data_IF_783262997047
#
_entry.id   IF_783262997047
#
_cell.length_a   1.000
_cell.length_b   1.000
_cell.length_c   1.000
_cell.angle_alpha   90.00
_cell.angle_beta   90.00
_cell.angle_gamma   90.00
#
_symmetry.space_group_name_H-M   'P 1'
#
loop_
_entity.id
_entity.type
_entity.pdbx_description
1 polymer ?
#
# COMPACT_ATOMS: atom_id res chain seq x y z
N UNK A 1 -3.63 22.76 9.91
CA UNK A 1 -3.00 20.93 10.93
C UNK A 1 -2.57 20.72 9.87
N UNK A 2 -1.64 19.88 10.36
CA UNK A 2 -0.66 18.92 9.24
C UNK A 2 -1.41 17.54 9.54
N UNK A 3 -1.34 16.60 8.52
CA UNK A 3 -1.72 15.25 8.54
C UNK A 3 -0.78 14.59 9.27
N UNK A 4 -0.63 13.56 9.32
CA UNK A 4 -0.01 12.67 9.68
C UNK A 4 0.82 12.13 8.99
N UNK A 5 1.75 12.00 9.13
CA UNK A 5 2.71 11.32 7.74
C UNK A 5 3.91 10.79 7.51
N UNK A 6 4.51 9.46 6.80
CA UNK A 6 5.86 9.08 6.54
C UNK A 6 6.14 9.15 5.34
N UNK A 7 7.43 9.03 5.03
CA UNK A 7 7.94 9.06 3.54
C UNK A 7 8.43 7.66 3.58
N UNK A 8 8.38 6.90 2.53
CA UNK A 8 9.15 5.45 2.55
C UNK A 8 9.70 5.54 0.95
N UNK A 9 10.43 4.30 0.65
CA UNK A 9 10.81 4.01 -0.12
C UNK A 9 10.56 2.22 -0.60
N UNK A 10 10.16 1.97 -1.62
CA UNK A 10 9.52 0.88 -2.13
C UNK A 10 10.72 0.18 -2.67
N UNK A 11 10.70 -1.03 -2.68
CA UNK A 11 12.05 -1.69 -3.55
C UNK A 11 10.81 -2.70 -4.40
N UNK A 12 11.08 -2.72 -5.40
CA UNK A 12 10.63 -3.53 -6.39
C UNK A 12 11.79 -4.30 -7.40
N UNK A 13 10.93 -5.95 -7.72
CA UNK A 13 12.00 -6.39 -8.16
C UNK A 13 11.22 -6.88 -9.52
N UNK A 14 12.10 -7.22 -10.49
CA UNK A 14 12.08 -7.89 -11.98
C UNK A 14 12.69 -9.05 -12.12
N UNK A 15 12.10 -9.95 -12.41
CA UNK A 15 12.41 -11.16 -12.46
C UNK A 15 12.69 -11.43 -13.86
N UNK A 16 13.55 -11.46 -15.43
CA UNK A 16 13.37 -12.35 -16.34
C UNK A 16 12.32 -13.74 -16.64
N UNK A 17 11.29 -13.39 -17.32
CA UNK A 17 10.41 -14.62 -17.54
C UNK A 17 9.58 -14.79 -19.04
N UNK A 18 10.89 -15.26 -19.74
CA UNK A 18 10.71 -15.54 -21.45
C UNK A 18 9.53 -16.54 -21.33
N UNK A 19 8.64 -16.15 -22.01
CA UNK A 19 7.39 -16.72 -22.38
C UNK A 19 7.05 -15.85 -23.65
N UNK A 20 5.39 -16.80 -23.96
CA UNK A 20 4.73 -16.01 -25.49
C UNK A 20 4.34 -14.70 -24.79
N UNK A 21 4.32 -14.49 -23.84
CA UNK A 21 3.19 -13.13 -23.32
C UNK A 21 4.28 -12.44 -22.20
N UNK A 22 5.00 -13.03 -21.45
CA UNK A 22 5.34 -11.58 -21.57
C UNK A 22 6.74 -12.00 -21.07
N UNK A 23 8.22 -11.08 -21.05
CA UNK A 23 9.26 -11.45 -21.35
C UNK A 23 9.68 -10.86 -19.63
N UNK A 24 9.17 -10.26 -18.69
CA UNK A 24 8.98 -9.60 -17.46
C UNK A 24 8.23 -9.70 -16.70
N UNK A 25 8.62 -10.46 -15.11
CA UNK A 25 7.70 -10.12 -14.15
C UNK A 25 8.05 -9.10 -13.08
N UNK A 26 7.02 -8.52 -12.60
CA UNK A 26 7.63 -7.30 -12.11
C UNK A 26 6.58 -7.47 -10.65
N UNK A 27 7.25 -7.10 -9.46
CA UNK A 27 6.66 -7.18 -7.84
C UNK A 27 7.13 -6.27 -6.70
N UNK A 28 6.49 -5.96 -6.17
CA UNK A 28 7.20 -5.42 -5.13
C UNK A 28 7.62 -5.92 -3.99
N UNK A 29 8.88 -5.96 -3.51
CA UNK A 29 9.46 -6.54 -2.59
C UNK A 29 9.22 -6.55 -1.07
N UNK A 30 9.24 -5.07 -1.08
CA UNK A 30 9.05 -4.47 0.15
C UNK A 30 8.59 -3.06 0.04
N UNK A 31 8.57 -2.31 1.46
CA UNK A 31 8.62 -0.87 1.45
C UNK A 31 9.44 -0.76 2.98
N UNK A 32 10.30 0.31 2.94
CA UNK A 32 11.04 0.52 3.61
C UNK A 32 11.21 2.60 4.37
N UNK A 33 11.37 2.26 5.65
CA UNK A 33 11.34 3.75 5.96
C UNK A 33 12.80 4.64 5.01
N UNK A 34 12.20 5.54 4.90
CA UNK A 34 13.11 6.66 4.27
C UNK A 34 13.40 7.67 4.81
N UNK A 35 14.53 7.73 5.57
CA UNK A 35 14.95 9.11 6.16
C UNK A 35 15.56 10.44 5.35
N UNK A 36 15.49 9.92 4.08
CA UNK A 36 16.44 10.80 3.37
C UNK A 36 17.72 10.45 3.05
N UNK A 37 18.29 9.49 3.39
CA UNK A 37 19.06 8.73 3.09
C UNK A 37 19.65 8.10 1.38
N UNK A 38 18.32 7.94 1.29
CA UNK A 38 18.44 7.19 -0.43
C UNK A 38 18.68 8.38 -1.31
N UNK A 39 18.93 9.52 -1.04
CA UNK A 39 18.56 10.40 -2.31
C UNK A 39 17.00 10.31 -2.89
N UNK A 40 16.95 11.56 -3.81
CA UNK A 40 15.39 11.19 -4.55
C UNK A 40 15.39 10.01 -6.03
N UNK A 41 16.86 9.69 -6.76
CA UNK A 41 16.35 9.52 -7.81
C UNK A 41 16.66 7.51 -7.00
N UNK A 42 15.96 6.71 -8.45
CA UNK A 42 16.15 5.88 -8.23
C UNK A 42 17.40 4.86 -8.25
N UNK A 43 17.43 3.54 -7.35
CA UNK A 43 18.86 3.31 -7.34
C UNK A 43 18.56 2.15 -7.38
N UNK A 44 19.73 1.22 -8.28
CA UNK A 44 19.58 -0.35 -8.95
C UNK A 44 20.40 -0.83 -7.64
N UNK A 45 19.81 -1.78 -6.76
CA UNK A 45 20.17 -2.74 -5.77
C UNK A 45 20.88 -3.73 -6.19
N UNK A 46 20.49 -4.66 -6.87
CA UNK A 46 20.91 -6.01 -7.82
C UNK A 46 20.57 -5.86 -9.10
N UNK A 47 21.22 -6.74 -9.93
CA UNK A 47 21.25 -7.27 -11.25
C UNK A 47 22.19 -8.49 -11.47
N UNK A 48 21.26 -8.97 -12.01
CA UNK A 48 22.63 -10.66 -11.87
C UNK A 48 21.60 -10.75 -13.53
N UNK A 49 21.41 -10.26 -13.88
CA UNK A 49 20.72 -10.59 -15.41
C UNK A 49 19.41 -11.21 -15.74
N UNK A 50 19.24 -11.87 -14.51
CA UNK A 50 17.69 -12.61 -14.45
C UNK A 50 16.77 -12.06 -13.93
N UNK A 51 17.30 -11.72 -12.48
CA UNK A 51 16.88 -10.58 -11.39
C UNK A 51 17.27 -9.40 -10.72
N UNK A 52 16.72 -8.32 -11.08
CA UNK A 52 17.57 -6.94 -11.04
C UNK A 52 15.89 -6.17 -9.60
N UNK A 53 16.71 -5.48 -8.81
CA UNK A 53 15.94 -5.06 -7.90
C UNK A 53 16.72 -3.74 -7.71
N UNK A 54 15.42 -2.75 -7.80
CA UNK A 54 15.26 -1.45 -7.58
C UNK A 54 14.85 -0.59 -6.20
N UNK A 55 15.08 0.28 -5.69
CA UNK A 55 14.65 1.27 -4.37
C UNK A 55 14.40 2.81 -5.65
N UNK A 56 13.12 2.55 -5.06
CA UNK A 56 12.48 3.97 -5.54
C UNK A 56 12.01 4.85 -3.87
N UNK A 57 13.02 5.82 -4.09
CA UNK A 57 12.59 6.63 -2.63
C UNK A 57 11.47 7.88 -2.50
N UNK A 58 11.44 8.57 -1.56
CA UNK A 58 10.34 9.21 -1.96
C UNK A 58 8.72 9.50 -1.64
N UNK A 59 8.52 8.20 -1.46
CA UNK A 59 6.72 7.75 -1.63
C UNK A 59 6.28 8.19 -0.04
N UNK A 60 5.28 9.00 -0.49
CA UNK A 60 4.65 9.92 0.97
C UNK A 60 3.45 9.56 1.21
N UNK A 61 3.06 8.89 2.37
CA UNK A 61 1.88 8.07 2.79
C UNK A 61 1.55 9.48 4.01
N UNK A 62 0.20 9.37 3.77
CA UNK A 62 -0.60 10.13 4.52
C UNK A 62 -1.68 9.85 5.24
N UNK A 63 -1.79 10.15 6.48
CA UNK A 63 -3.63 9.46 6.54
C UNK A 63 -4.20 10.58 7.14
N UNK A 64 -5.41 10.07 6.24
CA UNK A 64 -6.77 11.19 6.10
C UNK A 64 -7.92 10.56 7.09
N UNK A 65 -8.73 11.21 7.81
CA UNK A 65 -9.49 11.01 8.66
C UNK A 65 -10.99 10.41 8.20
N UNK A 66 -11.13 10.40 6.97
CA UNK A 66 -11.84 10.29 5.96
C UNK A 66 -12.26 8.91 5.45
N UNK A 67 -10.27 8.00 5.87
CA UNK A 67 -10.15 7.18 5.07
C UNK A 67 -10.23 5.82 6.09
N UNK A 68 -9.96 6.24 7.08
CA UNK A 68 -10.34 5.37 8.69
C UNK A 68 -11.28 4.19 8.86
N UNK A 69 -12.09 4.04 7.96
CA UNK A 69 -12.50 2.63 8.08
C UNK A 69 -11.55 1.72 6.86
N UNK A 70 -11.31 1.91 5.94
CA UNK A 70 -10.13 1.64 4.79
C UNK A 70 -9.10 0.83 5.77
N UNK A 71 -8.74 1.89 6.55
CA UNK A 71 -7.33 1.54 7.65
C UNK A 71 -7.67 0.39 8.40
N UNK A 72 -9.13 0.47 8.95
CA UNK A 72 -9.48 -0.52 10.14
C UNK A 72 -9.65 -1.99 9.40
N UNK A 73 -9.97 -2.03 8.33
CA UNK A 73 -9.99 -2.98 7.50
C UNK A 73 -9.01 -3.85 7.24
N UNK A 74 -8.06 -3.29 6.96
CA UNK A 74 -6.40 -3.22 6.37
C UNK A 74 -6.46 -3.92 8.57
N UNK A 75 -5.99 -3.01 9.12
CA UNK A 75 -5.80 -3.66 10.66
C UNK A 75 -6.54 -4.67 11.64
N UNK A 76 -7.29 -5.07 10.85
CA UNK A 76 -8.23 -6.23 11.46
C UNK A 76 -8.20 -8.13 10.24
N UNK A 77 -7.72 -7.43 9.23
CA UNK A 77 -7.68 -8.69 8.10
C UNK A 77 -6.39 -9.64 8.51
N UNK A 78 -6.12 -9.51 9.99
CA UNK A 78 -5.01 -10.33 10.22
C UNK A 78 -3.49 -9.80 10.28
N UNK A 79 -3.20 -10.10 9.14
CA UNK A 79 -2.01 -9.01 8.88
C UNK A 79 -2.05 -8.03 7.96
N UNK A 80 -1.45 -7.05 8.35
CA UNK A 80 -1.54 -5.35 8.28
C UNK A 80 -0.43 -5.48 7.15
N UNK A 81 -0.96 -4.45 5.82
CA UNK A 81 0.00 -4.57 4.78
C UNK A 81 0.37 -3.15 4.45
N UNK A 82 1.45 -2.77 3.51
CA UNK A 82 1.49 -1.58 2.62
C UNK A 82 0.44 -2.06 1.34
N UNK A 83 0.32 -1.26 0.87
CA UNK A 83 -0.38 -1.52 -0.70
C UNK A 83 0.07 -0.52 -1.87
N UNK A 84 0.56 -0.96 -2.38
CA UNK A 84 1.32 -0.18 -3.34
C UNK A 84 0.82 -0.82 -4.61
N UNK A 85 0.06 0.46 -5.23
CA UNK A 85 0.09 0.51 -6.45
C UNK A 85 1.15 0.76 -7.50
N UNK A 86 1.45 0.12 -9.02
CA UNK A 86 2.62 0.18 -9.55
C UNK A 86 2.37 -0.40 -11.24
N UNK A 87 2.78 0.65 -11.99
CA UNK A 87 2.85 0.40 -13.31
C UNK A 87 3.97 0.15 -14.35
N UNK A 88 3.70 -0.67 -15.54
CA UNK A 88 5.26 -0.82 -16.35
C UNK A 88 5.32 0.29 -16.95
N UNK A 89 6.36 0.77 -17.26
CA UNK A 89 6.45 1.81 -18.23
C UNK A 89 5.84 1.55 -19.80
N UNK A 90 5.12 2.42 -20.22
CA UNK A 90 4.70 2.28 -21.56
C UNK A 90 6.18 2.06 -22.75
N UNK A 91 7.05 3.05 -22.61
CA UNK A 91 7.77 2.67 -23.95
C UNK A 91 9.35 1.52 -23.28
N UNK A 92 8.83 0.90 -21.88
CA UNK A 92 9.86 0.18 -21.80
C UNK A 92 9.31 -0.54 -20.86
N UNK A 93 8.86 -2.19 -21.51
CA UNK A 93 8.22 -3.15 -20.41
C UNK A 93 9.73 -4.07 -19.70
N UNK A 94 10.36 -3.85 -19.67
CA UNK A 94 11.13 -4.31 -18.69
C UNK A 94 11.09 -3.11 -17.37
N UNK A 95 10.92 -2.13 -17.72
CA UNK A 95 10.76 -1.23 -16.48
C UNK A 95 9.63 -1.06 -15.48
N UNK A 96 9.07 -1.19 -14.26
CA UNK A 96 7.94 -0.99 -13.67
C UNK A 96 8.27 0.26 -12.54
N UNK A 97 7.64 1.02 -12.22
CA UNK A 97 8.28 1.68 -10.77
C UNK A 97 6.62 1.75 -10.06
N UNK A 98 7.14 1.89 -8.66
CA UNK A 98 5.62 2.25 -7.77
C UNK A 98 5.13 3.70 -8.51
N UNK A 99 3.53 4.02 -8.30
CA UNK A 99 3.53 4.85 -8.17
C UNK A 99 2.62 6.09 -7.09
N UNK A 100 1.80 4.74 -6.40
CA UNK A 100 1.57 5.39 -5.15
C UNK A 100 1.35 4.48 -3.97
N UNK A 101 1.72 4.77 -2.45
CA UNK A 101 1.61 3.72 -1.78
C UNK A 101 0.04 4.16 -0.60
N UNK A 102 -0.19 2.93 0.40
CA UNK A 102 -1.73 2.97 1.12
C UNK A 102 -1.39 2.08 1.85
N UNK A 103 -2.24 2.31 2.83
CA UNK A 103 -2.69 1.84 4.01
C UNK A 103 -3.95 1.31 4.48
N UNK A 104 -4.62 1.89 3.18
CA UNK A 104 -6.44 1.95 3.33
C UNK A 104 -6.74 0.67 1.98
N UNK A 105 -7.60 -0.18 2.83
CA UNK A 105 -7.96 -1.63 2.02
C UNK A 105 -9.07 -1.02 0.82
N UNK A 106 -9.77 -0.01 0.88
CA UNK A 106 -10.24 1.11 0.18
C UNK A 106 -10.08 1.66 -1.06
N UNK A 107 -8.60 1.87 -0.43
CA UNK A 107 -7.60 3.03 -1.45
C UNK A 107 -7.27 1.68 -2.32
N UNK A 108 -7.08 0.65 -1.75
CA UNK A 108 -6.21 -0.83 -2.79
C UNK A 108 -7.79 -0.75 -3.60
N UNK A 109 -8.79 -1.43 -3.04
CA UNK A 109 -9.63 -1.75 -3.37
C UNK A 109 -10.14 -0.73 -4.96
N UNK A 110 -10.53 1.00 -4.71
CA UNK A 110 -10.18 1.49 -5.96
C UNK A 110 -9.58 1.64 -6.81
N UNK A 111 -8.13 1.17 -6.59
CA UNK A 111 -7.19 0.69 -7.64
C UNK A 111 -7.57 0.21 -8.27
N UNK A 112 -7.86 -1.75 -7.64
CA UNK A 112 -7.89 -2.38 -8.88
C UNK A 112 -9.26 -2.43 -9.42
N UNK A 113 -10.13 -1.80 -9.11
CA UNK A 113 -11.61 -1.50 -9.62
C UNK A 113 -11.54 -0.90 -11.14
N UNK A 114 -9.68 0.28 -11.06
CA UNK A 114 -9.49 1.36 -12.59
C UNK A 114 -8.77 0.37 -12.67
N UNK A 115 -8.03 -1.09 -12.41
CA UNK A 115 -7.65 -2.00 -13.44
C UNK A 115 -6.27 -1.50 -12.80
N UNK A 116 -5.63 -1.30 -12.03
CA UNK A 116 -4.40 -0.73 -11.44
C UNK A 116 -3.65 -2.14 -11.12
N UNK A 117 -2.21 -2.43 -11.05
CA UNK A 117 -1.40 -3.35 -11.03
C UNK A 117 -1.20 -2.79 -8.96
N UNK A 118 -1.53 -4.02 -8.05
CA UNK A 118 -1.42 -3.27 -6.60
C UNK A 118 -0.66 -4.88 -6.04
N UNK A 119 0.71 -4.30 -5.15
CA UNK A 119 1.13 -5.43 -4.48
C UNK A 119 0.94 -5.12 -3.01
N UNK A 120 1.06 -6.19 -2.27
CA UNK A 120 0.95 -5.72 -0.65
C UNK A 120 1.93 -6.61 -0.21
N UNK A 121 2.63 -6.28 0.77
CA UNK A 121 3.86 -6.47 1.50
C UNK A 121 3.39 -6.09 3.31
N UNK A 122 3.84 -6.52 4.01
CA UNK A 122 3.82 -6.67 5.52
C UNK A 122 4.46 -5.41 5.87
N UNK A 123 3.43 -4.93 6.80
CA UNK A 123 3.26 -3.51 7.31
C UNK A 123 4.26 -3.75 8.51
N UNK A 124 5.24 -2.86 8.88
CA UNK A 124 6.54 -2.89 9.95
C UNK A 124 5.44 -2.42 11.28
N UNK A 125 5.91 -3.35 12.62
CA UNK A 125 5.22 -3.19 13.59
C UNK A 125 4.99 -1.83 14.40
N UNK A 126 6.25 -0.52 13.98
CA UNK A 126 6.16 0.47 14.58
C UNK A 126 4.63 1.40 13.82
N UNK A 127 4.84 1.20 12.59
CA UNK A 127 3.75 1.52 11.69
C UNK A 127 2.56 1.29 11.81
N UNK A 128 2.35 -0.19 12.23
CA UNK A 128 0.77 -0.88 12.71
C UNK A 128 0.19 -0.33 13.68
N UNK A 129 1.35 0.24 15.21
CA UNK A 129 0.58 0.92 16.25
C UNK A 129 0.94 2.41 15.79
N UNK A 130 1.31 2.93 15.22
CA UNK A 130 1.05 4.75 14.81
C UNK A 130 -0.36 3.93 13.84
N UNK A 131 -0.34 3.42 13.17
CA UNK A 131 -2.03 3.49 11.81
C UNK A 131 -2.97 3.24 13.39
N UNK A 132 -3.05 2.32 14.27
CA UNK A 132 -4.01 1.54 15.04
C UNK A 132 -4.19 3.45 15.94
N UNK A 133 -3.62 3.85 16.20
CA UNK A 133 -3.39 4.96 17.08
C UNK A 133 -4.21 5.95 16.05
N UNK A 134 -4.20 5.94 15.09
CA UNK A 134 -4.88 7.35 14.43
C UNK A 134 -6.45 6.42 14.23
N UNK A 135 -6.59 5.13 13.57
CA UNK A 135 -7.64 4.62 13.53
C UNK A 135 -8.59 5.03 14.98
N UNK A 136 -8.28 4.33 15.48
CA UNK A 136 -8.72 4.67 17.33
C UNK A 136 -9.21 5.90 17.44
N UNK A 137 -8.53 6.85 16.86
CA UNK A 137 -8.77 8.20 17.39
C UNK A 137 -9.70 9.01 16.21
N UNK A 138 -10.03 8.57 15.45
CA UNK A 138 -10.66 9.06 13.88
C UNK A 138 -11.62 8.48 13.50
N UNK A 139 -11.25 6.79 13.99
CA UNK A 139 -13.11 6.14 13.43
C UNK A 139 -13.92 5.15 14.22
N UNK A 140 -15.07 5.64 13.99
CA UNK A 140 -15.48 5.26 15.15
C UNK A 140 -16.57 3.95 15.13
N UNK A 141 -16.29 2.76 14.82
CA UNK A 141 -17.42 1.98 14.41
C UNK A 141 -18.58 2.81 15.00
N UNK A 142 -19.33 2.43 13.56
CA UNK A 142 -20.91 2.72 14.16
C UNK A 142 -21.40 1.40 15.16
N UNK A 143 -21.90 1.86 16.35
CA UNK A 143 -22.53 0.90 17.27
C UNK A 143 -23.62 0.52 16.51
N UNK A 144 -23.75 -0.91 16.94
CA UNK A 144 -25.20 -1.54 16.47
C UNK A 144 -26.41 -1.24 17.40
N UNK A 145 -26.10 0.35 17.58
CA UNK A 145 -27.14 1.24 17.97
C UNK A 145 -28.67 1.52 16.78
N UNK A 146 -27.55 1.00 15.69
CA UNK A 146 -28.42 0.92 14.84
C UNK A 146 -29.09 -0.20 14.72
N UNK A 147 -28.95 -0.25 15.35
CA UNK A 147 -29.02 -1.59 14.96
C UNK A 147 -30.36 -1.81 15.75
N UNK A 148 -30.90 -1.49 15.88
CA UNK A 148 -30.87 -1.46 16.42
C UNK A 148 -32.29 -1.24 16.66
N UNK A 149 -32.78 -1.52 16.37
CA UNK A 149 -32.51 -0.98 15.94
C UNK A 149 -33.27 -1.51 15.46
N UNK A 150 -33.81 -1.90 15.93
CA UNK A 150 -33.74 -1.99 15.85
C UNK A 150 -34.63 -2.99 15.46
N UNK A 151 -35.41 -3.23 15.79
CA UNK A 151 -35.54 -2.95 16.08
C UNK A 151 -35.78 -3.01 15.45
N UNK A 152 -36.48 -3.07 15.48
CA UNK A 152 -36.66 -3.62 15.23
C UNK A 152 -37.20 -3.60 15.61
N UNK A 153 -37.81 -3.85 15.74
CA UNK A 153 -37.68 -3.79 15.85
C UNK A 153 -37.70 -4.35 15.86
N UNK A 154 -38.57 -3.89 16.14
CA UNK A 154 -38.33 -4.24 16.15
C UNK A 154 -38.40 -4.44 15.97
N UNK A 155 -39.01 -4.33 16.10
CA UNK A 155 -38.53 -4.68 15.47
C UNK A 155 -38.18 -4.58 15.35
N UNK A 156 -39.26 -4.46 15.16
CA UNK A 156 -38.73 -4.65 15.78
C UNK A 156 -37.86 -4.51 14.81
#
# INVERSE_FOLDING_TARGET
MQRPSVTVAVVMERVAQPNRWEEWGHRVLEVVADEGGFGTEPRKLHDDGKVSQWLYPGHKLELFADECKGYFLNLTAGQPVWFVMWRVDEGDASMARPEAVSVSYIQADRWLSAEEKVDNVPLQDDLHDWLRLFTNEHFKVDEPRRQRAHSFLSGE
#
